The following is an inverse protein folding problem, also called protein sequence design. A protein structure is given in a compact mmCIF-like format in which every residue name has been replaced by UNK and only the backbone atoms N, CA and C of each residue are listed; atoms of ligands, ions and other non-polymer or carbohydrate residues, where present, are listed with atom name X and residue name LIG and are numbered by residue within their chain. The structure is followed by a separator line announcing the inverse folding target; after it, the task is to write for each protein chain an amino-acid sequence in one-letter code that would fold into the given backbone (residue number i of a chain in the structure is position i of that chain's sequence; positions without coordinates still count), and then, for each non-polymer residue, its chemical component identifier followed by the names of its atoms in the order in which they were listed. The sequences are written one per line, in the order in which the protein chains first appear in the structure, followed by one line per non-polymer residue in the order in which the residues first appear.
data_IF_216765409595
#
_entry.id   IF_216765409595
#
_cell.length_a   1.000
_cell.length_b   1.000
_cell.length_c   1.000
_cell.angle_alpha   90.00
_cell.angle_beta   90.00
_cell.angle_gamma   90.00
#
_symmetry.space_group_name_H-M   'P 1'
#
loop_
_entity.id
_entity.type
_entity.pdbx_description
1 polymer ?
#
# COMPACT_ATOMS: atom_id res chain seq x y z
N UNK A 1 18.29 -17.46 -35.52
CA UNK A 1 18.45 -16.35 -34.62
C UNK A 1 17.97 -16.75 -33.25
N UNK A 2 18.43 -16.35 -32.24
CA UNK A 2 17.84 -16.66 -30.62
C UNK A 2 16.32 -15.33 -30.57
N UNK A 3 15.93 -16.00 -30.30
CA UNK A 3 14.61 -14.56 -29.90
C UNK A 3 15.17 -13.64 -28.96
N UNK A 4 14.88 -12.36 -28.86
CA UNK A 4 15.01 -11.31 -28.09
C UNK A 4 14.18 -11.52 -27.22
N UNK A 5 14.57 -11.37 -26.01
CA UNK A 5 13.63 -11.40 -24.82
C UNK A 5 13.69 -10.25 -24.10
N UNK A 6 12.86 -8.99 -23.92
CA UNK A 6 13.03 -7.96 -23.14
C UNK A 6 12.24 -7.97 -21.98
N UNK A 7 13.56 -7.38 -20.90
CA UNK A 7 13.39 -7.48 -19.52
C UNK A 7 12.29 -6.21 -19.69
N UNK A 8 11.53 -6.80 -18.81
CA UNK A 8 10.46 -5.35 -18.18
C UNK A 8 10.86 -4.73 -17.32
N UNK A 9 10.66 -3.42 -17.80
CA UNK A 9 10.91 -2.11 -16.22
C UNK A 9 9.95 -2.72 -14.89
N UNK A 10 10.76 -3.48 -13.90
CA UNK A 10 9.95 -3.54 -12.54
C UNK A 10 9.72 -2.31 -11.60
N UNK A 11 8.54 -1.73 -11.29
CA UNK A 11 8.00 -0.77 -10.45
C UNK A 11 6.90 -0.87 -9.68
N UNK A 12 7.56 -1.99 -8.65
CA UNK A 12 6.92 -1.93 -7.56
C UNK A 12 7.26 -1.72 -6.42
N UNK A 13 6.22 -0.57 -6.00
CA UNK A 13 6.40 0.11 -4.41
C UNK A 13 5.48 -0.56 -3.94
N UNK A 14 5.44 -1.45 -2.70
CA UNK A 14 5.33 -1.93 -1.33
C UNK A 14 5.41 -1.03 0.05
N UNK A 15 4.70 -1.00 0.29
CA UNK A 15 5.09 -0.14 1.80
C UNK A 15 4.54 -0.57 3.10
N UNK A 16 5.53 -1.47 3.44
CA UNK A 16 5.18 -1.97 5.05
C UNK A 16 5.13 -0.34 6.19
N UNK A 17 3.97 -0.40 6.82
CA UNK A 17 3.98 0.80 7.93
C UNK A 17 4.47 0.23 9.29
N UNK A 18 4.51 -0.29 9.48
CA UNK A 18 4.63 -1.38 11.18
C UNK A 18 3.58 -2.32 11.35
N UNK A 19 3.76 -2.98 12.24
CA UNK A 19 3.04 -3.72 12.81
C UNK A 19 3.35 -4.43 14.15
N UNK A 20 2.51 -5.25 14.59
CA UNK A 20 2.94 -5.87 16.10
C UNK A 20 2.56 -7.52 15.84
N UNK A 21 2.78 -8.31 16.91
CA UNK A 21 2.44 -9.11 17.51
C UNK A 21 2.10 -8.66 19.00
N UNK A 22 0.99 -8.99 19.54
CA UNK A 22 0.31 -9.45 20.82
C UNK A 22 -0.44 -10.10 21.38
N UNK A 23 -0.44 -10.42 22.93
CA UNK A 23 -0.91 -11.14 23.44
C UNK A 23 -2.09 -10.08 24.66
N UNK A 24 -3.24 -9.91 23.98
CA UNK A 24 -3.76 -9.15 25.15
C UNK A 24 -4.83 -9.78 26.15
N UNK A 25 -5.66 -9.16 27.27
CA UNK A 25 -6.62 -10.31 28.24
C UNK A 25 -7.84 -10.01 27.96
N UNK A 26 -8.74 -11.16 28.33
CA UNK A 26 -10.12 -10.95 28.33
C UNK A 26 -10.67 -9.23 28.64
N UNK A 27 -11.41 -9.01 28.07
CA UNK A 27 -12.17 -7.69 27.84
C UNK A 27 -11.50 -7.03 27.21
N UNK A 28 -10.37 -7.00 26.61
CA UNK A 28 -9.53 -5.95 26.37
C UNK A 28 -9.78 -5.28 24.65
N UNK A 29 -9.95 -3.97 24.86
CA UNK A 29 -10.78 -3.26 23.45
C UNK A 29 -9.98 -2.62 22.73
N UNK A 30 -9.74 -2.31 21.84
CA UNK A 30 -9.15 -1.30 21.10
C UNK A 30 -10.03 0.12 20.99
N UNK A 31 -10.03 1.45 21.06
CA UNK A 31 -10.80 2.41 20.43
C UNK A 31 -10.98 2.43 19.31
N UNK A 32 -11.96 3.34 18.42
CA UNK A 32 -12.66 3.67 17.41
C UNK A 32 -11.07 4.01 16.57
N UNK A 33 -10.73 3.57 15.32
CA UNK A 33 -9.55 3.73 14.50
C UNK A 33 -10.27 4.01 13.03
N UNK A 34 -8.81 4.63 12.13
CA UNK A 34 -9.11 4.70 10.88
C UNK A 34 -7.42 4.90 10.44
N UNK A 35 -6.95 3.54 9.66
CA UNK A 35 -5.77 3.85 8.69
C UNK A 35 -5.60 4.35 7.16
N UNK A 36 -4.70 5.29 6.82
CA UNK A 36 -4.68 5.23 5.30
C UNK A 36 -3.61 4.25 4.62
N UNK A 37 -3.66 3.06 5.17
CA UNK A 37 -2.99 2.21 4.81
C UNK A 37 -3.93 0.96 4.91
N UNK A 38 -3.95 -0.41 4.17
CA UNK A 38 -4.70 -1.39 4.48
C UNK A 38 -3.97 -2.33 5.60
N UNK A 39 -5.29 -2.36 6.32
CA UNK A 39 -4.43 -3.61 7.93
C UNK A 39 -4.91 -4.79 7.83
N UNK A 40 -3.87 -5.72 7.82
CA UNK A 40 -3.93 -7.27 7.92
C UNK A 40 -3.58 -7.42 9.12
N UNK A 41 -4.77 -8.14 10.07
CA UNK A 41 -5.55 -8.82 10.95
C UNK A 41 -5.04 -10.21 11.10
N UNK A 42 -4.39 -11.28 11.80
CA UNK A 42 -4.18 -12.57 11.88
C UNK A 42 -4.34 -12.94 13.07
N UNK A 43 -5.73 -13.66 13.53
CA UNK A 43 -5.32 -14.30 14.93
C UNK A 43 -5.02 -15.79 14.96
N UNK A 44 -4.14 -15.66 16.16
CA UNK A 44 -3.40 -17.20 16.34
C UNK A 44 -3.34 -17.49 17.59
N UNK A 45 -3.93 -17.15 18.44
CA UNK A 45 -5.23 -17.78 19.61
C UNK A 45 -6.13 -16.96 20.08
N UNK A 46 -7.21 -18.05 20.83
CA UNK A 46 -8.44 -17.23 21.02
C UNK A 46 -9.28 -16.29 19.93
N UNK A 47 -10.00 -15.59 19.90
CA UNK A 47 -11.16 -15.16 19.42
C UNK A 47 -10.48 -13.17 19.53
N UNK A 48 -10.87 -12.69 18.15
CA UNK A 48 -11.17 -11.24 17.91
C UNK A 48 -12.44 -10.92 17.38
N UNK A 49 -13.10 -9.74 17.84
CA UNK A 49 -14.29 -9.30 17.37
C UNK A 49 -13.95 -7.93 16.69
N UNK A 50 -14.15 -7.87 15.39
CA UNK A 50 -13.49 -6.43 14.71
C UNK A 50 -15.31 -5.77 14.31
N UNK A 51 -15.33 -4.66 14.76
CA UNK A 51 -16.69 -4.16 14.25
C UNK A 51 -15.86 -3.08 13.26
N UNK A 52 -16.67 -3.02 12.22
CA UNK A 52 -16.96 -1.98 10.66
C UNK A 52 -17.93 -1.26 11.01
N UNK A 53 -17.94 -0.27 11.14
CA UNK A 53 -18.75 1.16 11.45
C UNK A 53 -19.87 1.08 10.59
N UNK A 54 -20.72 0.91 10.12
CA UNK A 54 -21.49 1.03 9.39
C UNK A 54 -21.82 -0.11 8.37
N UNK A 55 -21.60 -1.58 8.55
CA UNK A 55 -21.02 -2.62 7.64
C UNK A 55 -21.47 -4.19 8.62
N UNK A 56 -20.63 -4.13 9.34
CA UNK A 56 -20.69 -5.47 10.08
C UNK A 56 -19.90 -5.73 11.12
N UNK A 57 -20.23 -6.76 11.63
CA UNK A 57 -19.52 -6.97 13.03
C UNK A 57 -18.76 -8.67 12.82
N UNK A 58 -17.86 -8.87 13.00
CA UNK A 58 -17.49 -10.19 12.67
C UNK A 58 -16.77 -10.94 13.91
N UNK A 59 -16.18 -12.24 14.71
CA UNK A 59 -15.98 -12.75 14.89
C UNK A 59 -14.90 -13.71 14.41
N UNK A 60 -14.06 -13.70 14.50
CA UNK A 60 -13.27 -14.59 13.96
C UNK A 60 -11.72 -15.38 15.30
N UNK A 61 -11.54 -16.24 14.47
CA UNK A 61 -10.60 -17.15 15.13
C UNK A 61 -8.86 -17.63 15.04
N UNK A 62 -8.29 -18.44 15.07
CA UNK A 62 -7.16 -18.60 15.14
C UNK A 62 -7.11 -19.33 13.47
N UNK A 63 -6.06 -18.57 12.55
CA UNK A 63 -5.60 -18.87 11.30
C UNK A 63 -6.69 -18.31 10.19
N UNK A 64 -7.91 -17.30 10.79
CA UNK A 64 -8.54 -16.61 10.53
C UNK A 64 -7.97 -15.25 10.11
N UNK A 65 -8.09 -14.77 8.81
CA UNK A 65 -7.80 -13.62 8.84
C UNK A 65 -8.68 -12.39 8.05
N UNK A 66 -8.39 -11.34 8.61
CA UNK A 66 -9.41 -9.88 7.96
C UNK A 66 -8.12 -9.19 7.54
N UNK A 67 -8.16 -7.96 6.21
CA UNK A 67 -7.93 -7.38 5.73
C UNK A 67 -9.03 -6.10 5.73
N UNK A 68 -8.62 -5.44 6.50
CA UNK A 68 -9.68 -3.84 6.83
C UNK A 68 -8.87 -2.39 5.52
N UNK A 69 -10.32 -2.35 5.01
CA UNK A 69 -9.68 -1.01 3.32
C UNK A 69 -9.19 0.08 4.38
N UNK A 70 -8.39 0.97 3.62
CA UNK A 70 -7.79 2.04 3.73
C UNK A 70 -9.39 3.44 4.01
N UNK A 71 -8.81 3.74 4.80
CA UNK A 71 -10.02 4.93 5.75
C UNK A 71 -11.15 4.25 6.42
N UNK A 72 -11.30 2.89 6.72
CA UNK A 72 -12.73 2.38 7.66
C UNK A 72 -12.30 2.40 8.96
N UNK A 73 -13.61 2.82 8.87
CA UNK A 73 -13.83 2.60 10.26
C UNK A 73 -13.81 1.85 11.00
N UNK A 74 -13.00 1.44 12.39
CA UNK A 74 -13.39 -0.12 12.77
C UNK A 74 -13.13 0.23 14.22
N UNK A 75 -13.67 -0.95 15.24
CA UNK A 75 -12.66 -0.89 16.48
C UNK A 75 -12.31 -2.95 16.81
N UNK A 76 -11.94 -3.05 17.57
CA UNK A 76 -11.01 -4.42 17.84
C UNK A 76 -10.81 -4.89 19.00
N UNK A 77 -11.71 -5.92 19.79
CA UNK A 77 -12.13 -6.05 21.13
C UNK A 77 -11.61 -7.86 20.86
N UNK A 78 -11.03 -8.29 21.99
CA UNK A 78 -11.26 -9.84 22.33
C UNK A 78 -12.45 -10.17 22.50
N UNK A 79 -12.93 -11.42 21.95
CA UNK A 79 -14.16 -11.76 22.21
C UNK A 79 -14.50 -11.96 23.27
N UNK A 80 -13.56 -13.18 24.57
CA UNK A 80 -13.87 -13.37 25.54
C UNK A 80 -13.25 -12.18 26.40
N UNK A 81 -14.48 -12.38 27.75
CA UNK A 81 -13.84 -11.36 29.24
C UNK A 81 -12.97 -11.82 30.17
N UNK A 82 -12.51 -13.51 29.86
CA UNK A 82 -11.69 -13.73 30.68
C UNK A 82 -10.62 -14.35 29.87
N UNK A 83 -10.40 -15.24 28.84
CA UNK A 83 -9.32 -15.67 28.02
C UNK A 83 -8.99 -15.32 27.61
N UNK A 84 -7.12 -14.81 26.99
CA UNK A 84 -6.62 -14.51 26.33
C UNK A 84 -6.48 -14.55 24.88
N UNK A 85 -6.16 -13.59 24.06
CA UNK A 85 -6.04 -13.71 22.98
C UNK A 85 -4.75 -12.95 22.17
N UNK A 86 -4.10 -13.87 21.25
CA UNK A 86 -2.82 -13.50 20.19
C UNK A 86 -3.47 -12.89 18.92
N UNK A 87 -3.04 -12.03 18.65
CA UNK A 87 -2.94 -11.47 16.86
C UNK A 87 -1.86 -11.13 16.77
N UNK A 88 -1.80 -11.28 15.17
CA UNK A 88 -0.42 -10.44 14.56
C UNK A 88 -1.28 -9.68 13.79
N UNK A 89 -1.00 -8.21 13.79
CA UNK A 89 -1.24 -6.68 12.91
C UNK A 89 -0.56 -6.13 12.58
N UNK A 90 -0.19 -5.75 10.50
CA UNK A 90 0.62 -4.91 10.00
C UNK A 90 -0.03 -3.93 8.99
N UNK A 91 0.32 -2.78 8.80
CA UNK A 91 0.09 -1.93 8.22
C UNK A 91 0.61 -1.98 6.80
N UNK A 92 -0.06 -1.80 5.59
CA UNK A 92 0.40 -2.00 4.61
C UNK A 92 0.28 -0.90 3.58
N UNK A 93 0.59 -0.63 2.45
CA UNK A 93 -0.09 -0.08 0.86
C UNK A 93 0.87 -0.99 -0.32
N UNK A 94 -0.19 -0.99 -1.15
CA UNK A 94 0.40 -1.27 -2.36
C UNK A 94 0.24 -0.27 -3.78
N UNK A 95 1.46 -0.28 -4.51
CA UNK A 95 1.18 0.76 -5.97
C UNK A 95 0.48 0.04 -6.83
N UNK A 96 0.95 -0.90 -6.74
CA UNK A 96 -0.29 -1.74 -8.37
C UNK A 96 -2.29 -1.51 -8.06
N UNK A 97 -2.01 -1.01 -9.18
CA UNK A 97 -3.51 -0.66 -9.61
C UNK A 97 -4.40 -1.69 -9.47
N UNK A 98 -4.12 -2.46 -10.12
CA UNK A 98 -4.72 -3.96 -10.30
C UNK A 98 -4.49 -4.81 -9.47
N UNK A 99 -3.85 -4.55 -8.47
CA UNK A 99 -3.91 -5.69 -7.42
C UNK A 99 -4.48 -5.16 -6.21
N UNK A 100 -4.80 -3.65 -6.07
CA UNK A 100 -5.39 -3.04 -5.10
C UNK A 100 -6.88 -3.00 -5.34
N UNK A 101 -7.56 -2.90 -6.46
CA UNK A 101 -8.34 -3.08 -7.57
C UNK A 101 -9.30 -4.51 -7.35
N UNK A 102 -8.29 -5.82 -7.36
CA UNK A 102 -8.51 -7.16 -6.93
C UNK A 102 -8.82 -7.19 -5.32
N UNK A 103 -7.71 -6.48 -4.69
CA UNK A 103 -7.62 -6.74 -3.19
C UNK A 103 -9.67 -5.92 -2.55
N UNK A 104 -9.63 -4.92 -3.34
CA UNK A 104 -10.78 -3.75 -2.93
C UNK A 104 -12.28 -4.66 -3.41
N UNK A 105 -11.76 -5.28 -4.35
CA UNK A 105 -13.44 -6.22 -4.62
C UNK A 105 -13.50 -7.67 -4.34
N UNK A 106 -12.63 -8.28 -3.39
CA UNK A 106 -12.72 -9.80 -3.08
C UNK A 106 -12.29 -10.10 -1.97
N UNK A 107 -11.53 -8.94 -0.83
CA UNK A 107 -11.32 -9.74 0.32
C UNK A 107 -11.15 -8.40 1.12
N UNK A 108 -11.39 -7.61 1.38
CA UNK A 108 -11.38 -6.12 2.05
C UNK A 108 -12.51 -6.08 2.99
N UNK A 109 -12.30 -6.10 4.36
CA UNK A 109 -14.15 -5.64 4.98
C UNK A 109 -14.63 -6.65 5.23
N UNK A 110 -13.72 -8.58 5.36
CA UNK A 110 -14.37 -9.62 5.21
C UNK A 110 -13.15 -10.74 6.03
N UNK A 111 -14.13 -11.49 6.74
CA UNK A 111 -12.97 -12.56 7.07
C UNK A 111 -13.22 -13.70 6.25
N UNK A 112 -11.06 -14.04 6.09
CA UNK A 112 -11.01 -14.95 4.78
C UNK A 112 -10.96 -16.11 5.92
N UNK A 113 -11.59 -17.15 5.96
CA UNK A 113 -11.72 -18.75 6.84
C UNK A 113 -10.04 -18.86 6.41
N UNK A 114 -9.66 -19.48 7.79
CA UNK A 114 -8.22 -20.25 7.64
C UNK A 114 -8.15 -21.41 6.88
N UNK A 115 -8.66 -22.07 5.96
CA UNK A 115 -9.33 -23.13 5.24
C UNK A 115 -8.42 -22.95 3.98
N UNK A 116 -8.64 -21.12 3.77
CA UNK A 116 -8.34 -20.67 2.19
C UNK A 116 -7.00 -20.75 2.04
N UNK A 117 -7.06 -20.42 0.91
CA UNK A 117 -4.87 -20.70 0.42
C UNK A 117 -4.47 -19.41 0.65
N UNK A 118 -5.35 -17.86 0.61
CA UNK A 118 -5.02 -16.71 0.76
C UNK A 118 -5.04 -16.43 2.74
N UNK A 119 -5.64 -16.96 3.40
CA UNK A 119 -5.59 -17.27 4.43
C UNK A 119 -4.54 -17.47 5.22
N UNK A 120 -4.02 -18.55 4.81
CA UNK A 120 -2.75 -19.87 5.11
C UNK A 120 -1.50 -18.82 4.43
N UNK A 121 -1.50 -18.37 3.44
CA UNK A 121 -0.49 -17.42 2.81
C UNK A 121 -0.27 -16.18 3.39
N UNK A 122 -1.25 -15.45 4.05
CA UNK A 122 -1.52 -14.26 4.93
C UNK A 122 -0.63 -14.54 6.53
N UNK A 123 -1.33 -15.92 6.97
CA UNK A 123 -0.96 -15.95 8.58
C UNK A 123 0.94 -16.38 8.50
N UNK A 124 1.07 -17.21 7.11
CA UNK A 124 2.88 -16.86 7.07
C UNK A 124 3.64 -16.12 6.54
N UNK A 125 3.21 -15.44 5.47
CA UNK A 125 3.96 -13.88 6.06
C UNK A 125 3.63 -13.31 7.27
N UNK A 126 2.53 -13.05 7.96
CA UNK A 126 2.38 -12.52 9.36
C UNK A 126 3.83 -13.01 10.21
N UNK A 127 3.06 -14.44 10.27
CA UNK A 127 4.60 -15.12 11.28
C UNK A 127 6.36 -14.71 10.54
N UNK A 128 6.15 -14.47 9.28
CA UNK A 128 7.40 -14.46 9.07
C UNK A 128 7.67 -13.11 9.52
N UNK A 129 7.40 -12.22 9.31
CA UNK A 129 7.68 -10.89 9.60
C UNK A 129 7.81 -10.68 11.03
N UNK A 130 7.04 -10.99 11.69
CA UNK A 130 7.29 -11.15 13.58
C UNK A 130 8.72 -11.89 13.52
N UNK A 131 8.69 -12.86 12.96
CA UNK A 131 10.46 -13.93 13.17
C UNK A 131 11.48 -13.17 12.82
N UNK A 132 11.79 -12.10 11.47
CA UNK A 132 12.39 -11.86 11.13
C UNK A 132 12.94 -10.60 11.52
N UNK A 133 11.48 -9.38 12.66
CA UNK A 133 11.79 -8.56 13.10
C UNK A 133 12.07 -8.99 14.95
N UNK A 134 11.79 -10.26 14.93
CA UNK A 134 12.74 -10.40 16.23
C UNK A 134 14.07 -11.47 16.53
N UNK A 135 14.74 -11.26 15.30
CA UNK A 135 15.63 -12.30 15.23
C UNK A 135 16.85 -11.26 15.30
N UNK A 136 17.51 -11.29 16.30
CA UNK A 136 18.75 -10.71 16.83
C UNK A 136 20.27 -10.86 16.01
N UNK A 137 20.07 -11.85 15.14
CA UNK A 137 21.03 -12.52 14.80
C UNK A 137 21.50 -11.66 13.21
N UNK A 138 20.28 -11.44 13.01
CA UNK A 138 20.19 -10.27 11.56
C UNK A 138 20.73 -8.96 11.77
N UNK A 139 21.21 -8.14 11.04
CA UNK A 139 21.27 -7.10 10.54
C UNK A 139 19.89 -6.80 10.57
N UNK A 140 19.27 -5.40 10.44
CA UNK A 140 18.73 -4.41 10.26
C UNK A 140 18.00 -4.31 9.08
N UNK A 141 19.40 -4.29 8.23
CA UNK A 141 18.86 -4.31 6.63
C UNK A 141 18.88 -5.75 6.06
N UNK A 142 19.12 -6.88 6.75
CA UNK A 142 19.00 -8.45 6.40
C UNK A 142 17.56 -8.23 6.54
N UNK A 143 16.69 -8.14 7.78
CA UNK A 143 15.62 -7.99 8.30
C UNK A 143 14.93 -7.67 7.56
N UNK A 144 14.99 -6.63 7.14
CA UNK A 144 14.45 -5.75 5.66
C UNK A 144 14.09 -6.19 4.83
N UNK A 145 15.45 -6.67 4.32
CA UNK A 145 15.10 -7.32 2.89
C UNK A 145 14.33 -8.54 3.17
N UNK A 146 14.47 -9.60 4.08
CA UNK A 146 13.59 -10.35 4.33
C UNK A 146 12.09 -10.23 4.61
N UNK A 147 11.90 -9.44 5.29
CA UNK A 147 10.59 -9.05 5.03
C UNK A 147 9.74 -8.50 3.94
N UNK A 148 10.88 -8.02 2.99
CA UNK A 148 10.55 -7.57 1.59
C UNK A 148 10.07 -8.88 1.42
N UNK A 149 10.64 -9.61 1.05
CA UNK A 149 10.70 -10.61 0.25
C UNK A 149 9.62 -11.63 0.80
N UNK A 150 9.42 -11.87 1.93
CA UNK A 150 7.72 -12.56 2.38
C UNK A 150 6.73 -12.03 2.26
N UNK A 151 6.88 -10.45 2.22
CA UNK A 151 5.93 -9.73 1.72
C UNK A 151 5.19 -9.84 0.55
N UNK A 152 6.29 -9.77 -0.51
CA UNK A 152 6.55 -9.58 -2.03
C UNK A 152 5.87 -11.46 -2.32
N UNK A 153 6.16 -12.18 -1.60
CA UNK A 153 5.60 -13.79 -1.81
C UNK A 153 4.42 -13.69 -1.95
N UNK A 154 4.03 -13.03 -0.67
CA UNK A 154 2.46 -12.90 -0.01
C UNK A 154 1.89 -12.64 -1.39
N UNK A 155 2.00 -11.04 -1.55
CA UNK A 155 1.37 -10.79 -3.03
C UNK A 155 1.27 -11.25 -4.20
N UNK A 156 2.61 -12.10 -4.63
CA UNK A 156 2.73 -12.85 -5.68
C UNK A 156 1.44 -13.91 -5.56
N UNK A 157 1.28 -14.95 -4.23
CA UNK A 157 0.28 -15.93 -4.10
C UNK A 157 -0.91 -15.36 -4.23
N UNK A 158 -1.53 -14.01 -3.64
CA UNK A 158 -2.50 -12.90 -3.48
C UNK A 158 -2.84 -12.83 -5.05
N UNK A 159 -2.04 -12.62 -5.86
CA UNK A 159 -2.81 -12.28 -7.42
C UNK A 159 -3.15 -13.75 -8.45
N UNK A 160 -2.37 -14.73 -8.20
CA UNK A 160 -2.65 -16.16 -8.04
C UNK A 160 -4.43 -16.61 -7.65
N UNK A 161 -4.89 -16.68 -6.02
CA UNK A 161 -5.55 -17.05 -5.54
C UNK A 161 -6.74 -15.85 -6.17
N UNK A 162 -6.49 -14.43 -6.53
CA UNK A 162 -7.67 -13.77 -7.18
C UNK A 162 -8.24 -13.72 -8.51
N UNK A 163 -7.33 -14.32 -8.96
CA UNK A 163 -8.05 -15.03 -10.54
C UNK A 163 -8.58 -15.92 -10.43
N UNK A 164 -8.70 -17.33 -8.74
CA UNK A 164 -9.14 -18.03 -8.90
C UNK A 164 -11.06 -17.67 -8.66
N UNK A 165 -10.74 -16.71 -7.75
CA UNK A 165 -11.84 -15.95 -6.93
C UNK A 165 -12.61 -15.16 -7.53
N UNK A 166 -11.64 -14.20 -8.72
CA UNK A 166 -12.89 -13.11 -9.61
C UNK A 166 -13.88 -14.13 -10.53
N UNK A 167 -14.02 -15.52 -10.60
CA UNK A 167 -15.15 -16.24 -11.04
C UNK A 167 -16.10 -16.68 -10.00
N UNK A 168 -15.99 -16.10 -8.81
CA UNK A 168 -17.39 -16.50 -7.72
C UNK A 168 -17.80 -15.83 -7.08
N UNK A 169 -17.77 -14.23 -7.19
CA UNK A 169 -18.09 -13.44 -6.09
C UNK A 169 -18.66 -12.27 -7.16
N UNK A 170 -19.85 -12.03 -7.08
CA UNK A 170 -20.24 -10.81 -7.70
C UNK A 170 -19.27 -9.36 -7.80
N UNK A 171 -18.85 -8.63 -8.36
CA UNK A 171 -17.98 -7.80 -8.33
C UNK A 171 -18.62 -6.56 -8.26
N UNK A 172 -18.55 -5.87 -7.62
CA UNK A 172 -19.19 -4.46 -7.22
C UNK A 172 -19.12 -3.65 -8.10
N UNK A 173 -18.63 -3.50 -9.24
CA UNK A 173 -18.57 -2.64 -10.76
C UNK A 173 -18.79 -3.81 -12.06
N UNK A 174 -19.00 -3.34 -12.90
CA UNK A 174 -18.56 -4.17 -14.45
C UNK A 174 -17.55 -4.10 -15.17
N UNK A 175 -17.11 -4.99 -15.96
CA UNK A 175 -15.87 -4.94 -16.92
C UNK A 175 -15.55 -3.77 -17.66
N UNK A 176 -17.08 -3.34 -17.67
CA UNK A 176 -16.83 -2.44 -18.90
C UNK A 176 -15.99 -0.78 -17.35
N UNK A 177 -16.59 -0.79 -16.74
CA UNK A 177 -16.16 -0.08 -15.08
C UNK A 177 -14.73 0.22 -14.99
N UNK A 178 -14.62 -1.53 -14.69
CA UNK A 178 -12.72 -1.94 -14.45
C UNK A 178 -12.50 -1.50 -16.07
N UNK A 179 -12.74 -1.35 -17.02
CA UNK A 179 -12.12 -1.11 -18.37
C UNK A 179 -11.94 0.16 -18.06
N UNK A 180 -12.70 1.02 -18.07
CA UNK A 180 -12.93 2.34 -17.42
C UNK A 180 -11.64 2.83 -16.79
N UNK A 181 -11.96 2.42 -15.61
CA UNK A 181 -11.13 2.81 -13.86
C UNK A 181 -9.41 2.82 -14.82
N UNK A 182 -9.15 1.62 -15.26
CA UNK A 182 -7.84 1.01 -15.95
C UNK A 182 -7.49 2.41 -16.61
N UNK A 183 -8.02 2.41 -17.95
CA UNK A 183 -7.66 3.40 -18.70
C UNK A 183 -7.48 4.53 -18.61
N UNK A 184 -8.28 5.29 -17.24
CA UNK A 184 -8.28 6.36 -16.20
C UNK A 184 -6.53 6.53 -15.71
N UNK A 185 -6.37 5.65 -15.15
CA UNK A 185 -5.53 5.31 -14.49
C UNK A 185 -3.93 5.44 -15.22
N UNK A 186 -4.04 4.69 -16.19
CA UNK A 186 -2.87 4.59 -17.20
C UNK A 186 -2.80 5.79 -17.52
N UNK A 187 -3.81 6.49 -17.97
CA UNK A 187 -3.32 7.84 -18.44
C UNK A 187 -2.86 8.58 -17.62
N UNK A 188 -3.65 8.83 -16.68
CA UNK A 188 -2.87 9.43 -15.17
C UNK A 188 -1.52 9.12 -15.09
N UNK A 189 -1.03 8.22 -15.00
CA UNK A 189 0.30 7.34 -14.64
C UNK A 189 1.28 7.78 -15.99
N UNK A 190 0.70 7.91 -17.36
CA UNK A 190 1.67 8.14 -18.27
C UNK A 190 1.88 9.86 -18.34
N UNK A 191 0.91 10.37 -17.94
CA UNK A 191 0.75 11.94 -17.83
C UNK A 191 2.34 12.58 -16.52
N UNK A 192 2.14 11.93 -16.06
CA UNK A 192 2.96 12.27 -14.68
C UNK A 192 4.30 11.43 -14.81
N UNK A 193 4.24 10.73 -15.35
CA UNK A 193 6.05 9.99 -15.42
C UNK A 193 6.80 10.33 -16.98
N UNK A 194 5.67 11.41 -18.00
CA UNK A 194 6.77 12.19 -18.72
C UNK A 194 8.04 13.43 -18.09
N UNK A 195 8.78 13.29 -18.50
CA UNK A 195 10.26 13.99 -17.72
C UNK A 195 10.03 15.27 -17.12
N UNK A 196 9.03 15.90 -17.69
CA UNK A 196 8.03 17.53 -17.19
C UNK A 196 6.41 16.62 -17.11
N UNK A 197 6.27 17.16 -16.25
CA UNK A 197 4.28 16.86 -15.56
C UNK A 197 3.98 17.86 -16.64
N UNK A 198 3.28 17.80 -17.50
CA UNK A 198 1.98 18.64 -17.95
C UNK A 198 0.96 18.67 -16.95
N UNK A 199 0.89 19.91 -17.14
CA UNK A 199 -0.91 20.86 -16.98
C UNK A 199 -1.40 19.83 -17.10
N UNK A 200 -2.36 19.36 -16.50
CA UNK A 200 -3.37 18.54 -17.15
C UNK A 200 -4.93 18.57 -16.01
N UNK A 201 -5.71 18.37 -16.17
CA UNK A 201 -7.19 18.19 -15.72
C UNK A 201 -7.54 16.92 -15.87
N UNK A 202 -8.53 16.08 -14.88
CA UNK A 202 -8.84 15.15 -14.63
C UNK A 202 -10.38 15.16 -16.20
N UNK A 203 -10.95 15.94 -15.85
CA UNK A 203 -11.73 16.24 -17.38
C UNK A 203 -10.95 15.77 -18.15
N UNK A 204 -9.65 16.43 -18.62
CA UNK A 204 -9.18 16.33 -19.89
C UNK A 204 -8.79 14.52 -20.03
N UNK A 205 -8.24 14.11 -18.94
CA UNK A 205 -8.32 12.42 -18.90
C UNK A 205 -9.52 11.81 -19.17
N UNK A 206 -10.72 11.97 -18.77
CA UNK A 206 -12.11 11.32 -18.85
C UNK A 206 -12.50 11.97 -20.62
N UNK A 207 -12.23 13.38 -21.14
CA UNK A 207 -12.08 13.50 -22.32
C UNK A 207 -11.74 12.48 -23.21
N UNK A 208 -10.70 12.40 -23.36
CA UNK A 208 -9.40 11.53 -24.28
C UNK A 208 -10.06 9.84 -24.18
N UNK A 209 -11.01 9.29 -22.82
CA UNK A 209 -11.60 7.74 -23.07
C UNK A 209 -13.25 8.14 -23.63
N UNK A 210 -13.48 9.25 -23.67
CA UNK A 210 -14.97 9.52 -24.28
C UNK A 210 -16.07 9.55 -22.88
N UNK A 211 -15.67 9.74 -21.64
CA UNK A 211 -16.53 9.55 -20.67
C UNK A 211 -17.24 11.05 -20.08
N UNK A 212 -17.44 10.99 -19.17
CA UNK A 212 -17.78 12.22 -18.60
C UNK A 212 -16.95 12.42 -17.40
N UNK A 213 -16.66 13.61 -16.73
CA UNK A 213 -16.17 13.47 -15.15
C UNK A 213 -16.63 13.37 -14.26
N UNK A 214 -17.82 13.43 -14.50
CA UNK A 214 -18.92 12.93 -13.02
C UNK A 214 -18.89 11.32 -13.43
N UNK A 215 -19.16 10.73 -14.42
CA UNK A 215 -19.24 9.29 -14.65
C UNK A 215 -17.36 8.61 -14.22
N UNK A 216 -16.40 9.05 -14.84
CA UNK A 216 -15.22 8.68 -14.84
C UNK A 216 -14.65 8.64 -13.05
N UNK A 217 -14.98 10.47 -12.51
CA UNK A 217 -14.91 9.97 -10.47
C UNK A 217 -15.35 9.07 -10.02
N UNK A 218 -16.63 8.61 -10.18
CA UNK A 218 -17.57 7.77 -9.75
C UNK A 218 -17.20 6.33 -9.95
N UNK A 219 -16.79 6.14 -11.41
CA UNK A 219 -16.61 4.87 -11.66
C UNK A 219 -14.65 4.10 -11.09
N UNK A 220 -14.08 5.63 -11.21
CA UNK A 220 -12.46 5.23 -11.00
C UNK A 220 -12.61 4.81 -8.72
N UNK A 221 -13.50 6.18 -8.31
CA UNK A 221 -13.87 5.82 -7.12
C UNK A 221 -14.20 4.13 -6.63
N UNK A 222 -15.21 3.67 -7.27
CA UNK A 222 -15.97 2.54 -7.34
C UNK A 222 -14.52 1.52 -7.81
N UNK A 223 -13.87 1.78 -8.77
CA UNK A 223 -12.66 0.53 -8.83
C UNK A 223 -12.18 0.65 -7.88
N UNK A 224 -11.22 1.77 -7.56
CA UNK A 224 -9.59 1.93 -6.89
C UNK A 224 -10.41 2.29 -5.60
N UNK A 225 -11.03 2.72 -5.06
CA UNK A 225 -11.71 3.24 -3.61
C UNK A 225 -11.12 4.43 -3.37
N UNK A 226 -10.33 4.92 -4.08
CA UNK A 226 -9.80 6.38 -3.65
C UNK A 226 -10.35 7.48 -4.92
N UNK A 227 -10.45 8.61 -4.53
CA UNK A 227 -10.78 9.84 -5.67
C UNK A 227 -9.29 9.91 -6.75
N UNK A 228 -9.76 10.16 -7.94
CA UNK A 228 -8.62 10.40 -9.04
C UNK A 228 -7.95 11.61 -8.59
N UNK A 229 -8.29 12.47 -7.80
CA UNK A 229 -7.27 13.69 -7.17
C UNK A 229 -6.84 13.16 -6.19
N UNK A 230 -6.89 12.33 -5.44
CA UNK A 230 -5.60 11.74 -4.69
C UNK A 230 -5.31 10.83 -4.85
N UNK A 231 -5.47 10.01 -5.90
CA UNK A 231 -4.48 8.90 -6.90
C UNK A 231 -3.70 9.84 -7.48
N UNK A 232 -4.00 11.25 -8.47
CA UNK A 232 -2.92 12.03 -8.75
C UNK A 232 -1.86 12.56 -7.90
N UNK A 233 -2.22 12.85 -6.93
CA UNK A 233 -1.71 13.26 -5.87
C UNK A 233 -0.35 12.73 -5.46
N UNK A 234 -1.18 11.08 -4.79
CA UNK A 234 -0.35 10.00 -4.57
C UNK A 234 1.20 9.71 -5.68
N UNK A 235 0.76 9.79 -7.01
CA UNK A 235 1.36 9.85 -8.44
C UNK A 235 2.48 10.76 -8.15
N UNK A 236 2.06 11.82 -8.27
CA UNK A 236 2.75 13.19 -7.99
C UNK A 236 4.18 13.25 -6.63
N UNK A 237 3.34 12.89 -5.23
CA UNK A 237 4.21 12.94 -4.61
C UNK A 237 5.83 11.66 -4.54
N UNK A 238 5.12 10.58 -5.53
CA UNK A 238 5.92 9.48 -5.55
C UNK A 238 6.99 9.95 -6.57
N UNK A 239 6.60 10.47 -7.48
CA UNK A 239 7.83 10.88 -7.94
C UNK A 239 8.40 11.90 -7.86
N UNK A 240 8.22 12.70 -7.25
CA UNK A 240 8.91 13.82 -6.25
C UNK A 240 9.81 12.83 -5.09
N UNK A 241 9.46 12.05 -4.47
CA UNK A 241 10.29 11.42 -3.75
C UNK A 241 11.66 10.61 -4.41
N UNK A 242 11.30 10.04 -5.65
CA UNK A 242 12.33 9.17 -6.85
C UNK A 242 13.16 10.62 -7.01
N UNK A 243 12.97 11.56 -7.52
CA UNK A 243 13.68 12.89 -7.86
C UNK A 243 14.99 13.93 -6.45
N UNK A 244 14.25 13.13 -5.72
CA UNK A 244 14.75 13.98 -4.35
C UNK A 244 15.23 13.16 -3.80
N UNK A 245 15.61 11.76 -4.14
CA UNK A 245 16.19 10.62 -3.88
C UNK A 245 17.87 11.25 -5.06
N UNK A 246 17.40 11.63 -5.66
CA UNK A 246 18.95 11.66 -6.91
C UNK A 246 19.82 12.56 -6.60
N UNK A 247 20.66 12.68 -6.62
CA UNK A 247 21.75 13.28 -6.16
C UNK A 247 21.73 14.53 -7.12
N UNK A 248 21.48 14.25 -8.38
CA UNK A 248 21.95 14.90 -9.66
C UNK A 248 20.82 16.32 -9.59
N UNK A 249 19.71 16.59 -8.84
CA UNK A 249 18.39 17.13 -8.99
C UNK A 249 18.91 18.21 -8.09
N UNK A 250 18.86 19.48 -8.31
CA UNK A 250 18.48 20.38 -7.38
C UNK A 250 17.21 20.49 -6.57
N UNK A 251 16.42 21.29 -5.84
CA UNK A 251 15.03 21.38 -5.69
C UNK A 251 14.17 22.45 -6.61
N UNK A 252 14.97 22.94 -7.25
CA UNK A 252 14.29 23.84 -8.46
C UNK A 252 14.04 22.77 -9.48
N UNK A 253 15.53 22.24 -10.05
CA UNK A 253 14.85 21.52 -11.25
C UNK A 253 14.19 20.26 -10.82
N UNK A 254 13.77 19.78 -9.56
CA UNK A 254 12.84 18.66 -9.36
C UNK A 254 11.45 19.77 -9.48
N UNK A 255 10.86 20.69 -9.03
CA UNK A 255 10.10 21.65 -8.91
C UNK A 255 9.85 22.20 -10.63
N UNK A 256 10.51 21.91 -11.07
CA UNK A 256 10.27 22.34 -12.83
C UNK A 256 10.19 21.16 -13.42
N UNK A 257 11.14 19.31 -13.30
CA UNK A 257 10.49 18.70 -13.63
C UNK A 257 9.09 17.97 -13.36
N UNK A 258 8.73 18.89 -11.82
CA UNK A 258 7.02 18.32 -11.36
C UNK A 258 5.94 19.23 -11.84
N UNK A 259 6.52 20.06 -13.04
CA UNK A 259 5.50 20.90 -13.43
C UNK A 259 5.33 22.06 -12.39
N UNK A 260 5.62 22.25 -11.40
CA UNK A 260 5.14 23.33 -10.90
C UNK A 260 5.50 24.68 -10.54
N UNK A 261 4.56 25.80 -10.96
CA UNK A 261 4.95 27.16 -11.00
C UNK A 261 6.34 28.06 -10.16
N UNK A 262 6.25 27.34 -9.27
CA UNK A 262 7.89 27.99 -8.72
C UNK A 262 8.07 26.65 -7.88
N UNK A 263 9.27 26.90 -7.41
CA UNK A 263 9.81 26.23 -6.53
C UNK A 263 9.06 26.32 -4.62
N UNK A 264 8.65 27.60 -4.69
CA UNK A 264 8.11 27.83 -3.37
C UNK A 264 6.66 26.98 -3.49
N UNK A 265 5.92 26.97 -4.39
CA UNK A 265 4.69 26.06 -4.82
C UNK A 265 4.94 24.37 -4.85
N UNK A 266 5.78 24.23 -5.15
CA UNK A 266 6.49 22.57 -4.83
C UNK A 266 7.03 22.29 -3.60
N UNK A 267 7.49 22.94 -3.16
CA UNK A 267 8.15 22.99 -1.56
C UNK A 267 6.71 23.11 -0.02
N UNK A 268 5.58 24.11 -0.72
CA UNK A 268 4.51 23.99 0.41
C UNK A 268 3.58 22.73 -0.04
N UNK A 269 3.45 22.05 -1.76
CA UNK A 269 2.80 21.02 -2.24
C UNK A 269 3.33 19.64 -1.10
N UNK A 270 4.60 19.98 -1.35
CA UNK A 270 5.52 18.49 -1.11
C UNK A 270 5.06 18.46 0.69
N UNK A 271 5.69 19.46 0.95
CA UNK A 271 5.22 19.60 2.93
C UNK A 271 3.98 19.30 2.57
N UNK A 272 2.89 19.56 2.36
CA UNK A 272 1.61 18.99 2.45
C UNK A 272 1.56 17.33 2.45
N UNK A 273 2.25 16.99 1.37
CA UNK A 273 2.30 15.35 1.17
C UNK A 273 3.06 14.39 1.94
N UNK A 274 4.09 14.95 2.41
CA UNK A 274 5.12 14.38 3.25
C UNK A 274 5.38 14.92 4.40
N UNK A 275 4.78 15.59 5.35
CA UNK A 275 4.65 16.97 6.24
C UNK A 275 5.87 17.36 6.58
N UNK A 276 7.18 17.32 5.78
CA UNK A 276 8.58 18.05 6.04
C UNK A 276 8.78 18.54 4.76
N UNK A 277 9.53 19.89 4.26
CA UNK A 277 9.95 20.31 3.22
C UNK A 277 10.66 19.76 2.52
N UNK A 278 11.25 19.87 0.99
CA UNK A 278 12.00 19.22 0.32
C UNK A 278 13.21 18.53 0.39
N UNK A 279 14.30 19.81 0.70
CA UNK A 279 15.20 20.11 1.21
C UNK A 279 15.42 19.37 2.43
N UNK A 280 14.82 19.61 3.14
CA UNK A 280 14.67 18.58 4.90
C UNK A 280 14.71 17.16 4.66
N UNK A 281 13.47 16.47 3.12
CA UNK A 281 13.63 15.04 2.89
C UNK A 281 15.09 14.84 2.38
N UNK A 282 15.41 15.58 1.53
CA UNK A 282 16.73 15.36 0.48
C UNK A 282 18.04 15.36 1.62
N UNK A 283 17.72 16.45 2.48
CA UNK A 283 19.18 16.24 3.42
C UNK A 283 18.92 14.77 4.45
N UNK A 284 17.86 14.56 4.71
CA UNK A 284 17.71 13.37 5.34
C UNK A 284 17.90 12.13 4.96
N UNK A 285 17.96 12.10 3.71
CA UNK A 285 18.58 10.60 2.87
C UNK A 285 20.03 11.13 2.23
N UNK A 286 20.36 11.88 2.32
CA UNK A 286 22.02 12.47 2.46
C UNK A 286 23.05 11.83 3.72
N UNK A 287 22.13 12.23 5.00
CA UNK A 287 22.59 11.32 5.75
C UNK A 287 22.62 10.03 6.11
N UNK A 288 21.38 9.44 5.44
CA UNK A 288 21.28 8.03 5.77
C UNK A 288 22.42 7.24 4.77
N UNK A 289 22.54 7.77 3.55
CA UNK A 289 23.65 7.54 3.04
C UNK A 289 25.05 7.70 3.61
N UNK A 290 25.54 8.56 3.58
CA UNK A 290 26.72 9.25 4.31
C UNK A 290 27.12 8.09 5.90
N UNK A 291 26.12 7.72 6.49
CA UNK A 291 26.30 7.16 7.67
C UNK A 291 26.49 6.05 7.22
N UNK A 292 25.93 5.18 6.02
CA UNK A 292 26.39 3.97 5.29
C UNK A 292 27.60 3.82 4.52
N UNK A 293 27.96 4.87 3.92
CA UNK A 293 29.56 5.25 3.64
C UNK A 293 30.20 5.00 4.59
N UNK A 294 30.16 5.45 5.79
CA UNK A 294 31.07 5.26 6.95
C UNK A 294 31.29 4.29 7.69
N UNK A 295 30.24 3.07 7.58
CA UNK A 295 30.30 2.01 8.39
C UNK A 295 30.91 1.24 7.73
N UNK A 296 30.90 1.70 5.79
CA UNK A 296 31.33 0.57 5.31
C UNK A 296 33.14 0.87 4.96
N UNK A 297 33.61 2.18 5.26
CA UNK A 297 34.65 2.09 5.11
C UNK A 297 35.43 1.90 6.44
N UNK A 298 34.81 1.67 7.82
CA UNK A 298 35.45 0.85 8.93
C UNK A 298 35.80 -0.28 8.79
N UNK A 299 36.01 -1.28 7.86
CA UNK A 299 36.19 -3.21 7.90
C UNK A 299 37.14 -2.93 6.99
N UNK A 300 37.80 -1.50 6.65
CA UNK A 300 39.52 -2.14 5.83
C UNK A 300 40.63 -1.62 7.27
N UNK A 301 40.72 -1.61 8.62
CA UNK A 301 41.83 -1.67 9.16
C UNK A 301 42.22 -3.03 9.72
#
# INVERSE_FOLDING_TARGET
MKPFVPIPVVDSSLYLFGGHQRTVPGGWQFFEQKHQAFELMCVTAGHQTTEIKNLATYTYGPGDVMVISTGTLHTNKNSSDTEEMTYICFHFNIESLELKSEMLSSMVNAVIPADQPIAQAAVKVATKVVAYSADHQLTKEQANLKIEIAVLEFFFALTENLKAHVQKKGQKYTESEAKTGRMIATLIKKAIEKKHVPVFSFTDICRKIGVSSGYGHRTFKKVYGVTPLHYIENQKYNKAKRLLGSPEYSIEDIADLMGASSTSNFSKQFKKWSGITPSKYQRQLKQKRRVRTVKESGYFE
#
